data_IF_335995543141
#
_entry.id   IF_335995543141
#
_cell.length_a   1.000
_cell.length_b   1.000
_cell.length_c   1.000
_cell.angle_alpha   90.00
_cell.angle_beta   90.00
_cell.angle_gamma   90.00
#
_symmetry.space_group_name_H-M   'P 1'
#
loop_
_entity.id
_entity.type
_entity.pdbx_description
1 polymer ?
#
# COMPACT_ATOMS: atom_id res chain seq x y z
N UNK A 1 -1.74 2.50 10.48
CA UNK A 1 -0.54 1.62 10.40
C UNK A 1 0.40 0.63 10.92
N UNK A 2 0.16 1.16 12.49
CA UNK A 2 0.98 -0.01 13.52
C UNK A 2 -0.06 -1.27 14.36
N UNK A 3 -1.12 -1.48 13.37
CA UNK A 3 -2.07 -2.62 13.76
C UNK A 3 -1.59 -3.66 12.51
N UNK A 4 -1.40 -3.02 11.37
CA UNK A 4 -1.12 -3.94 10.43
C UNK A 4 0.52 -4.44 10.44
N UNK A 5 1.43 -3.70 11.07
CA UNK A 5 2.58 -4.03 11.29
C UNK A 5 2.77 -4.96 12.47
N UNK A 6 2.53 -4.45 13.81
CA UNK A 6 2.14 -5.97 14.95
C UNK A 6 1.75 -7.16 14.28
N UNK A 7 0.27 -7.07 13.65
CA UNK A 7 -0.43 -8.15 12.85
C UNK A 7 0.91 -9.29 12.26
N UNK A 8 1.91 -8.51 11.60
CA UNK A 8 2.34 -9.06 10.92
C UNK A 8 4.01 -9.72 11.70
N UNK A 9 4.66 -8.82 12.20
CA UNK A 9 5.37 -8.83 13.33
C UNK A 9 5.30 -9.75 13.87
N UNK A 10 3.99 -10.54 14.52
CA UNK A 10 3.68 -11.96 14.92
C UNK A 10 4.54 -13.24 14.18
N UNK A 11 4.57 -13.28 12.78
CA UNK A 11 5.39 -13.91 11.81
C UNK A 11 6.97 -13.50 11.44
N UNK A 12 7.21 -12.06 11.02
CA UNK A 12 8.14 -11.92 11.08
C UNK A 12 8.43 -10.28 11.34
N UNK A 13 9.80 -10.21 11.79
CA UNK A 13 9.82 -8.30 11.91
C UNK A 13 10.12 -7.85 11.07
N UNK A 14 10.83 -8.26 10.31
CA UNK A 14 11.89 -7.88 8.80
C UNK A 14 10.67 -7.77 7.96
N UNK A 15 9.95 -8.53 7.69
CA UNK A 15 9.06 -8.34 6.37
C UNK A 15 7.61 -7.63 7.11
N UNK A 16 7.30 -7.68 8.36
CA UNK A 16 6.51 -6.30 8.67
C UNK A 16 7.18 -4.97 8.31
N UNK A 17 8.43 -4.42 8.63
CA UNK A 17 9.27 -3.03 7.89
C UNK A 17 9.19 -3.46 6.57
N UNK A 18 9.51 -4.32 5.93
CA UNK A 18 9.38 -4.27 4.54
C UNK A 18 7.88 -3.97 3.46
N UNK A 19 6.95 -4.37 4.47
CA UNK A 19 5.45 -4.03 4.12
C UNK A 19 5.31 -2.64 4.00
N UNK A 20 5.62 -2.18 5.29
CA UNK A 20 5.25 -0.71 6.09
C UNK A 20 6.27 0.20 5.39
N UNK A 21 7.35 -0.17 4.79
CA UNK A 21 8.51 0.89 3.78
C UNK A 21 7.75 1.06 2.22
N UNK A 22 7.35 0.04 2.19
CA UNK A 22 6.46 -0.53 0.83
C UNK A 22 5.26 0.41 0.73
N UNK A 23 4.36 0.86 1.33
CA UNK A 23 3.05 1.72 1.44
C UNK A 23 3.31 3.20 1.89
N UNK A 24 4.45 3.36 2.44
CA UNK A 24 4.34 4.45 2.82
C UNK A 24 5.31 4.96 1.35
N UNK A 25 6.68 4.61 0.57
CA UNK A 25 7.13 4.68 -0.90
C UNK A 25 5.98 4.76 -1.61
N UNK A 26 4.82 3.25 -1.84
CA UNK A 26 4.12 4.04 -2.92
C UNK A 26 2.74 5.58 -2.08
N UNK A 27 2.81 5.56 -1.10
CA UNK A 27 1.90 6.92 -1.11
C UNK A 27 2.51 7.84 -1.37
N UNK A 28 4.08 8.09 -1.11
CA UNK A 28 4.93 9.44 -1.40
C UNK A 28 4.39 9.55 -2.83
N UNK A 29 4.81 8.49 -3.81
CA UNK A 29 4.62 8.47 -5.51
C UNK A 29 3.29 8.92 -5.77
N UNK A 30 1.83 9.13 -4.96
CA UNK A 30 0.76 9.81 -5.74
C UNK A 30 0.69 10.72 -5.82
N UNK A 31 1.48 11.82 -4.98
CA UNK A 31 1.30 13.27 -5.39
C UNK A 31 1.72 13.69 -6.83
N UNK A 32 3.15 13.19 -7.35
CA UNK A 32 3.48 12.83 -8.85
C UNK A 32 3.09 12.32 -9.72
N UNK A 33 2.21 11.02 -9.33
CA UNK A 33 1.62 10.11 -10.19
C UNK A 33 0.37 9.71 -9.62
N UNK A 34 -0.52 10.62 -9.43
CA UNK A 34 -1.90 10.54 -9.28
C UNK A 34 -3.10 9.32 -9.78
N UNK A 35 -2.45 9.03 -10.96
CA UNK A 35 -3.22 8.19 -12.03
C UNK A 35 -2.80 6.58 -11.74
N UNK A 36 -1.73 6.60 -10.57
CA UNK A 36 -0.73 5.24 -10.97
C UNK A 36 -0.95 3.92 -10.02
N UNK A 37 -2.30 4.20 -9.76
CA UNK A 37 -3.03 3.04 -9.72
C UNK A 37 -4.32 2.80 -10.40
N UNK A 38 -4.80 1.53 -10.78
CA UNK A 38 -6.40 0.80 -11.61
C UNK A 38 -7.43 1.70 -10.90
N UNK A 39 -8.11 2.59 -11.46
CA UNK A 39 -9.60 3.11 -11.01
C UNK A 39 -10.32 0.94 -10.93
N UNK A 40 -10.82 0.99 -9.57
CA UNK A 40 -11.86 0.28 -9.33
C UNK A 40 -13.57 0.15 -9.89
N UNK A 41 -13.65 -0.91 -10.78
CA UNK A 41 -14.99 -0.38 -11.29
C UNK A 41 -16.06 -0.79 -10.69
N UNK A 42 -15.78 -1.64 -9.15
CA UNK A 42 -16.81 -2.09 -8.32
C UNK A 42 -17.28 -0.66 -7.91
N UNK A 43 -16.54 0.32 -7.50
CA UNK A 43 -16.75 0.91 -6.31
C UNK A 43 -17.65 2.46 -7.36
N UNK A 44 -17.13 2.34 -8.49
CA UNK A 44 -18.18 3.18 -9.29
C UNK A 44 -17.42 4.80 -9.57
N UNK A 45 -16.76 4.95 -8.82
CA UNK A 45 -15.79 6.55 -8.26
C UNK A 45 -14.17 6.44 -8.97
N UNK A 46 -14.12 7.64 -10.05
CA UNK A 46 -12.97 7.55 -10.92
C UNK A 46 -12.14 8.32 -9.81
N UNK A 47 -12.30 8.50 -8.78
CA UNK A 47 -11.20 9.05 -8.03
C UNK A 47 -10.59 7.85 -7.14
N UNK A 48 -11.29 6.75 -6.83
CA UNK A 48 -10.81 5.75 -5.75
C UNK A 48 -10.20 4.57 -7.17
N UNK A 49 -8.88 4.59 -6.80
CA UNK A 49 -7.98 3.54 -7.29
C UNK A 49 -7.49 2.72 -6.06
N UNK A 50 -7.27 1.35 -6.86
CA UNK A 50 -6.15 0.18 -6.38
C UNK A 50 -4.76 0.67 -6.72
N UNK A 51 -4.52 0.52 -5.78
CA UNK A 51 -2.28 0.23 -6.41
C UNK A 51 -1.68 -0.97 -5.26
N UNK A 52 -1.65 -2.29 -5.96
CA UNK A 52 -0.76 -3.48 -5.41
C UNK A 52 0.65 -3.24 -5.53
N UNK A 53 1.17 -3.80 -4.33
CA UNK A 53 2.67 -3.58 -4.17
C UNK A 53 3.24 -5.39 -3.18
N UNK A 54 4.28 -5.70 -4.05
CA UNK A 54 4.54 -7.04 -3.22
C UNK A 54 5.85 -6.56 -2.72
N UNK A 55 6.02 -6.98 -1.06
CA UNK A 55 7.15 -6.79 -0.33
C UNK A 55 8.02 -7.48 -0.50
N UNK A 56 8.88 -7.15 -0.75
CA UNK A 56 10.68 -8.04 -1.17
C UNK A 56 11.42 -8.43 -0.28
#
# INVERSE_FOLDING_TARGET
MESIAEYIERGSSCYAQSVVSQVLETSRKIKEFPLIGRMVPEIGDEGIRERCFVPG
#
